data_IF_181058197908
#
_entry.id   IF_181058197908
#
_cell.length_a   1.000
_cell.length_b   1.000
_cell.length_c   1.000
_cell.angle_alpha   90.00
_cell.angle_beta   90.00
_cell.angle_gamma   90.00
#
_symmetry.space_group_name_H-M   'P 1'
#
loop_
_entity.id
_entity.type
_entity.pdbx_description
1 polymer ?
#
# COMPACT_ATOMS: atom_id res chain seq x y z
N UNK A 1 -10.94 45.36 -59.58
CA UNK A 1 -11.47 45.09 -58.69
C UNK A 1 -11.88 43.91 -58.08
N UNK A 2 -11.28 42.84 -57.21
CA UNK A 2 -12.01 42.08 -56.71
C UNK A 2 -10.59 41.40 -55.40
N UNK A 3 -11.40 42.15 -53.90
CA UNK A 3 -10.64 41.99 -52.85
C UNK A 3 -9.85 40.51 -52.42
N UNK A 4 -9.02 40.56 -51.75
CA UNK A 4 -8.57 39.26 -51.15
C UNK A 4 -8.71 39.20 -49.60
N UNK A 5 -8.74 38.34 -48.97
CA UNK A 5 -7.98 38.19 -47.68
C UNK A 5 -8.87 37.34 -46.83
N UNK A 6 -8.57 36.20 -46.61
CA UNK A 6 -8.24 35.32 -45.66
C UNK A 6 -9.31 35.27 -44.37
N UNK A 7 -9.59 34.12 -44.24
CA UNK A 7 -9.78 33.63 -42.35
C UNK A 7 -10.41 32.18 -42.50
N UNK A 8 -9.68 31.77 -41.49
CA UNK A 8 -9.86 30.15 -41.24
C UNK A 8 -8.82 28.95 -40.92
N UNK A 9 -8.07 29.81 -40.52
CA UNK A 9 -6.79 28.29 -40.15
C UNK A 9 -7.91 27.79 -38.61
N UNK A 10 -8.46 26.72 -39.26
CA UNK A 10 -8.56 25.64 -37.74
C UNK A 10 -7.31 25.14 -37.10
N UNK A 11 -7.51 25.32 -36.12
CA UNK A 11 -6.90 25.40 -34.43
C UNK A 11 -7.03 23.67 -34.52
N UNK A 12 -6.31 22.50 -34.16
CA UNK A 12 -7.10 21.46 -33.70
C UNK A 12 -6.62 21.12 -32.35
N UNK A 13 -7.84 21.04 -31.86
CA UNK A 13 -7.84 21.44 -30.26
C UNK A 13 -6.93 20.23 -29.88
N UNK A 14 -5.71 19.99 -29.45
CA UNK A 14 -4.75 19.29 -28.64
C UNK A 14 -5.46 18.58 -27.42
N UNK A 15 -5.91 17.55 -28.20
CA UNK A 15 -6.51 16.41 -27.14
C UNK A 15 -5.40 16.04 -26.44
N UNK A 16 -5.02 16.49 -25.17
CA UNK A 16 -4.27 15.99 -24.19
C UNK A 16 -4.47 14.57 -23.68
N UNK A 17 -3.87 13.82 -24.45
CA UNK A 17 -3.76 12.06 -23.56
C UNK A 17 -3.59 12.78 -22.28
N UNK A 18 -4.52 12.01 -21.61
CA UNK A 18 -4.53 12.04 -19.87
C UNK A 18 -3.75 10.29 -19.79
N UNK A 19 -2.67 10.73 -19.91
CA UNK A 19 -1.72 10.05 -19.78
C UNK A 19 -1.77 8.95 -18.09
N UNK A 20 -2.53 8.29 -18.54
CA UNK A 20 -3.00 7.28 -17.20
C UNK A 20 -1.62 6.63 -16.58
N UNK A 21 -1.22 7.32 -15.13
CA UNK A 21 -0.02 7.10 -14.37
C UNK A 21 -0.76 5.98 -13.85
N UNK A 22 0.37 4.82 -14.35
CA UNK A 22 0.13 3.38 -13.96
C UNK A 22 0.95 3.12 -12.64
N UNK A 23 0.04 1.95 -12.36
CA UNK A 23 0.34 2.39 -10.87
C UNK A 23 1.47 1.42 -10.65
N UNK A 24 2.95 1.80 -10.05
CA UNK A 24 4.14 1.68 -10.08
C UNK A 24 4.66 0.34 -9.02
N UNK A 25 3.73 -0.01 -7.64
CA UNK A 25 3.85 -0.99 -7.25
C UNK A 25 2.80 -1.84 -7.11
N UNK A 26 3.35 -2.56 -7.84
CA UNK A 26 2.89 -4.78 -8.36
C UNK A 26 3.12 -5.65 -7.43
N UNK A 27 2.73 -6.82 -7.51
CA UNK A 27 3.11 -8.22 -7.10
C UNK A 27 3.79 -8.51 -7.72
N UNK A 28 5.03 -9.02 -7.01
CA UNK A 28 6.28 -10.12 -8.03
C UNK A 28 6.68 -11.34 -7.47
N UNK A 29 7.23 -12.24 -8.62
CA UNK A 29 8.03 -13.52 -7.89
C UNK A 29 9.20 -13.18 -7.04
N UNK A 30 9.41 -12.12 -6.09
CA UNK A 30 10.48 -12.06 -5.46
C UNK A 30 10.27 -12.82 -4.72
N UNK A 31 11.07 -13.16 -3.78
CA UNK A 31 11.22 -13.91 -2.48
C UNK A 31 11.26 -13.23 -1.42
N UNK A 32 9.75 -13.05 -0.45
CA UNK A 32 10.03 -12.55 0.78
C UNK A 32 10.73 -13.02 1.84
N UNK A 33 11.25 -14.75 2.06
CA UNK A 33 12.32 -14.56 2.97
C UNK A 33 13.80 -13.95 2.74
N UNK A 34 13.90 -13.87 1.34
CA UNK A 34 15.69 -13.32 0.68
C UNK A 34 15.42 -11.75 1.05
N UNK A 35 14.03 -11.18 1.15
CA UNK A 35 13.74 -9.90 1.02
C UNK A 35 14.23 -9.39 2.75
N UNK A 36 13.42 -10.12 3.40
CA UNK A 36 13.68 -10.08 5.18
C UNK A 36 14.69 -10.36 5.49
N UNK A 37 15.59 -11.91 4.95
CA UNK A 37 17.11 -11.81 5.35
C UNK A 37 18.50 -10.84 5.06
N UNK A 38 17.74 -10.28 3.80
CA UNK A 38 18.79 -9.36 3.62
C UNK A 38 18.45 -7.55 3.98
N UNK A 39 17.06 -7.48 4.88
CA UNK A 39 17.07 -6.06 5.60
C UNK A 39 17.90 -6.02 6.54
N UNK A 40 18.53 -4.72 6.70
CA UNK A 40 19.39 -4.19 7.89
C UNK A 40 18.93 -2.55 8.15
N UNK A 41 19.52 -2.49 9.16
CA UNK A 41 20.41 -3.24 10.35
C UNK A 41 19.77 -4.66 11.12
N UNK A 42 20.34 -5.62 11.51
CA UNK A 42 19.65 -6.89 12.11
C UNK A 42 18.54 -6.92 12.69
N UNK A 43 18.16 -5.75 13.64
CA UNK A 43 17.14 -5.82 14.14
C UNK A 43 16.12 -5.49 13.17
N UNK A 44 15.97 -5.03 11.76
CA UNK A 44 14.73 -5.01 10.72
C UNK A 44 14.79 -6.29 10.28
N UNK A 45 15.74 -7.11 10.24
CA UNK A 45 15.51 -8.81 10.02
C UNK A 45 14.79 -9.06 10.75
N UNK A 46 14.70 -9.46 12.02
CA UNK A 46 14.46 -9.85 13.15
C UNK A 46 13.19 -9.60 13.49
N UNK A 47 12.69 -8.18 13.38
CA UNK A 47 11.51 -7.48 13.28
C UNK A 47 10.31 -7.50 12.05
N UNK A 48 11.06 -8.48 10.93
CA UNK A 48 10.45 -8.02 9.85
C UNK A 48 9.92 -9.71 9.84
N UNK A 49 10.67 -10.68 9.98
CA UNK A 49 10.44 -12.12 10.41
C UNK A 49 9.34 -11.93 11.18
N UNK A 50 9.06 -11.36 12.54
CA UNK A 50 8.19 -11.02 13.68
C UNK A 50 6.71 -10.44 12.90
N UNK A 51 7.18 -9.73 11.92
CA UNK A 51 5.80 -9.14 11.35
C UNK A 51 5.24 -10.48 10.24
N UNK A 52 6.08 -10.76 9.61
CA UNK A 52 5.64 -11.79 8.83
C UNK A 52 5.00 -13.22 9.43
N UNK A 53 5.29 -13.34 10.44
CA UNK A 53 4.68 -14.44 11.22
C UNK A 53 3.17 -13.43 11.75
N UNK A 54 3.11 -12.74 12.31
CA UNK A 54 1.95 -12.06 12.80
C UNK A 54 0.70 -11.72 11.78
N UNK A 55 1.34 -11.21 10.47
CA UNK A 55 0.40 -10.98 9.47
C UNK A 55 0.04 -12.37 8.88
N UNK A 56 0.61 -13.68 8.58
CA UNK A 56 0.32 -14.63 8.25
C UNK A 56 -0.82 -15.45 9.21
N UNK A 57 -0.36 -15.25 10.52
CA UNK A 57 -1.27 -16.03 11.57
C UNK A 57 -2.73 -15.12 11.49
N UNK A 58 -2.36 -14.09 11.51
CA UNK A 58 -3.94 -13.46 11.59
C UNK A 58 -4.79 -13.21 10.58
N UNK A 59 -4.21 -13.54 8.93
CA UNK A 59 -4.90 -13.19 7.83
C UNK A 59 -5.14 -14.78 7.27
N UNK A 60 -4.22 -15.54 7.73
CA UNK A 60 -4.37 -16.94 7.06
C UNK A 60 -3.86 -17.06 5.74
N UNK A 61 -3.34 -15.83 4.84
CA UNK A 61 -2.81 -15.29 3.79
C UNK A 61 -1.16 -15.90 3.94
N UNK A 62 -0.41 -16.08 2.72
CA UNK A 62 0.77 -15.78 2.08
C UNK A 62 1.38 -14.87 2.04
N UNK A 63 2.71 -14.53 2.38
CA UNK A 63 3.00 -13.07 1.81
C UNK A 63 3.50 -12.98 0.33
N UNK A 64 3.33 -12.21 -0.68
CA UNK A 64 3.87 -11.62 -1.65
C UNK A 64 4.63 -10.45 -1.07
N UNK A 65 5.91 -9.89 -2.05
CA UNK A 65 6.41 -9.09 -2.29
C UNK A 65 5.77 -7.96 -3.49
N UNK A 66 5.29 -6.60 -3.09
CA UNK A 66 5.21 -5.80 -3.90
C UNK A 66 5.71 -4.73 -4.21
N UNK A 67 6.07 -4.70 -5.37
CA UNK A 67 7.17 -3.82 -5.65
C UNK A 67 8.98 -4.48 -5.10
N UNK A 68 9.97 -3.25 -4.69
CA UNK A 68 11.07 -3.55 -4.67
C UNK A 68 11.11 -3.84 -2.79
N UNK A 69 10.19 -3.19 -1.98
CA UNK A 69 10.29 -3.13 -0.33
C UNK A 69 9.14 -3.73 -0.15
N UNK A 70 7.77 -3.76 -0.28
CA UNK A 70 6.85 -4.07 0.44
C UNK A 70 6.31 -5.54 0.70
N UNK A 71 6.22 -6.17 1.65
CA UNK A 71 4.79 -7.53 1.55
C UNK A 71 3.90 -7.28 2.07
N UNK A 72 2.89 -8.05 1.38
CA UNK A 72 1.87 -7.85 1.15
C UNK A 72 0.70 -9.03 1.23
N UNK A 73 0.07 -9.30 1.83
CA UNK A 73 -0.90 -10.31 1.95
C UNK A 73 -2.62 -9.62 1.32
N UNK A 74 -3.05 -10.60 0.46
CA UNK A 74 -4.26 -10.54 0.10
C UNK A 74 -4.12 -9.59 -1.01
N UNK A 75 -5.44 -9.25 -1.82
CA UNK A 75 -5.37 -8.60 -2.83
C UNK A 75 -7.18 -7.68 -2.85
N UNK A 76 -7.38 -6.53 -3.49
CA UNK A 76 -8.64 -6.41 -3.94
C UNK A 76 -8.26 -5.01 -5.28
N UNK A 77 -9.43 -5.23 -6.08
CA UNK A 77 -9.52 -3.59 -6.55
C UNK A 77 -9.32 -2.11 -6.32
N UNK A 78 -8.49 -1.95 -6.15
CA UNK A 78 -8.66 -0.05 -5.24
C UNK A 78 -8.54 0.65 -6.46
N UNK A 79 -9.12 1.61 -6.74
CA UNK A 79 -10.18 2.45 -7.06
C UNK A 79 -9.79 4.03 -6.30
N UNK A 80 -9.55 4.67 -7.27
CA UNK A 80 -8.96 6.13 -6.03
C UNK A 80 -9.89 7.00 -6.22
N UNK A 81 -9.57 7.19 -4.80
CA UNK A 81 -10.74 8.48 -4.50
C UNK A 81 -11.00 9.38 -5.13
N UNK A 82 -9.84 10.15 -5.84
CA UNK A 82 -9.74 11.45 -6.51
C UNK A 82 -10.00 11.12 -7.96
N UNK A 83 -9.89 10.16 -8.83
CA UNK A 83 -9.77 9.83 -10.08
C UNK A 83 -10.17 8.21 -10.08
N UNK A 84 -11.82 8.01 -10.52
CA UNK A 84 -12.13 6.88 -10.57
C UNK A 84 -11.34 6.06 -11.63
N UNK A 85 -11.23 6.61 -12.85
CA UNK A 85 -10.37 6.37 -13.78
C UNK A 85 -9.15 5.48 -13.67
N UNK A 86 -8.56 6.09 -12.78
CA UNK A 86 -7.02 5.45 -11.67
C UNK A 86 -7.98 3.93 -10.89
N UNK A 87 -7.85 2.80 -11.63
CA UNK A 87 -7.94 1.77 -10.66
C UNK A 87 -6.63 0.94 -11.21
N UNK A 88 -6.59 -0.46 -9.53
CA UNK A 88 -5.91 -0.97 -10.09
C UNK A 88 -5.63 -2.05 -8.96
N UNK A 89 -4.63 -2.92 -8.71
CA UNK A 89 -4.50 -4.17 -7.88
C UNK A 89 -3.60 -3.60 -6.55
N UNK A 90 -4.49 -3.37 -5.29
CA UNK A 90 -3.34 -3.19 -4.47
C UNK A 90 -3.33 -4.35 -3.36
N UNK A 91 -2.41 -4.79 -2.28
CA UNK A 91 -2.91 -5.47 -1.50
C UNK A 91 -3.46 -4.93 -0.10
N UNK A 92 -4.40 -6.08 0.41
CA UNK A 92 -5.14 -5.26 1.80
C UNK A 92 -4.88 -4.61 2.97
N UNK A 93 -3.33 -5.47 3.40
CA UNK A 93 -2.47 -5.04 4.37
C UNK A 93 -1.29 -5.18 3.96
N UNK A 94 -0.21 -4.76 4.70
CA UNK A 94 1.01 -5.24 4.84
C UNK A 94 2.10 -4.19 5.80
N UNK A 95 3.83 -4.71 5.35
CA UNK A 95 4.30 -3.79 5.85
C UNK A 95 5.57 -3.83 5.13
N UNK A 96 6.39 -2.95 5.93
CA UNK A 96 8.02 -2.42 5.00
C UNK A 96 8.69 -2.66 5.72
N UNK A 97 10.21 -3.13 6.48
CA UNK A 97 10.85 -3.09 7.42
C UNK A 97 12.25 -2.71 7.12
N UNK A 98 11.45 -1.04 6.65
CA UNK A 98 12.37 -0.27 6.11
C UNK A 98 14.03 0.03 7.16
N UNK A 99 14.90 0.90 6.85
CA UNK A 99 16.27 0.65 7.62
C UNK A 99 15.82 1.86 8.49
N UNK A 100 15.07 3.10 8.51
CA UNK A 100 14.66 3.92 9.58
C UNK A 100 13.53 4.23 10.07
N UNK A 101 12.26 3.32 9.68
CA UNK A 101 11.18 2.62 10.53
C UNK A 101 10.64 1.34 10.23
N UNK A 102 9.87 0.52 10.50
CA UNK A 102 8.36 0.04 10.83
C UNK A 102 7.30 1.21 9.52
N UNK A 103 7.06 0.38 8.20
CA UNK A 103 5.99 0.84 7.88
C UNK A 103 4.93 0.19 7.77
N UNK A 104 3.60 0.55 8.15
CA UNK A 104 2.55 -0.72 8.02
C UNK A 104 1.56 0.15 7.40
N UNK A 105 0.88 -0.85 6.50
CA UNK A 105 -0.42 -0.13 5.15
C UNK A 105 -1.07 -0.99 5.97
N UNK A 106 -2.52 -0.22 5.15
CA UNK A 106 -3.95 -0.81 5.57
C UNK A 106 -4.26 -0.78 6.87
N UNK A 107 -3.90 -0.47 7.74
CA UNK A 107 -3.60 -0.48 9.48
C UNK A 107 -4.95 0.69 9.88
N UNK A 108 -5.29 1.60 9.15
CA UNK A 108 -6.09 3.15 9.13
C UNK A 108 -7.17 3.14 7.85
N UNK A 109 -7.64 1.99 7.36
CA UNK A 109 -8.01 2.05 5.80
C UNK A 109 -9.53 2.04 6.35
N UNK A 110 -9.84 1.69 7.54
CA UNK A 110 -11.16 1.42 7.28
C UNK A 110 -11.68 2.04 9.37
N UNK A 111 -12.75 2.67 9.20
CA UNK A 111 -13.19 3.37 10.32
C UNK A 111 -13.17 2.91 11.55
N UNK A 112 -13.23 1.27 11.72
CA UNK A 112 -12.98 0.83 12.78
C UNK A 112 -11.92 0.90 13.46
N UNK A 113 -10.66 0.31 12.44
CA UNK A 113 -9.30 1.37 13.61
C UNK A 113 -9.16 2.34 13.91
N UNK A 114 -10.10 3.57 13.87
CA UNK A 114 -10.13 4.81 14.47
C UNK A 114 -10.03 4.66 16.05
N UNK A 115 -11.00 3.85 16.62
CA UNK A 115 -10.58 3.28 17.84
C UNK A 115 -9.92 2.69 18.56
N UNK A 116 -9.51 1.87 17.93
CA UNK A 116 -7.95 0.81 18.34
C UNK A 116 -6.63 1.40 17.61
N UNK A 117 -6.47 1.99 16.86
CA UNK A 117 -4.86 2.80 16.40
C UNK A 117 -4.60 3.58 17.44
N UNK A 118 -5.41 4.43 18.32
CA UNK A 118 -4.41 5.11 19.71
C UNK A 118 -3.85 3.81 20.22
N UNK A 119 -4.54 3.17 20.33
CA UNK A 119 -3.80 1.99 21.46
C UNK A 119 -2.70 1.22 21.12
N UNK A 120 -2.39 0.89 20.05
CA UNK A 120 -1.47 0.97 19.55
C UNK A 120 0.33 1.38 19.97
N UNK A 121 0.38 2.52 20.95
CA UNK A 121 1.73 2.57 21.26
C UNK A 121 2.31 3.89 20.73
N UNK A 122 3.78 3.91 20.47
CA UNK A 122 4.54 5.11 20.02
C UNK A 122 4.34 4.72 18.53
N UNK A 123 3.62 6.06 17.87
CA UNK A 123 3.97 5.54 16.00
C UNK A 123 3.32 7.07 15.75
N UNK A 124 3.99 6.77 14.33
CA UNK A 124 3.49 8.32 13.09
C UNK A 124 3.09 7.98 12.12
N UNK A 125 2.59 8.74 11.77
CA UNK A 125 0.97 8.58 10.06
C UNK A 125 2.00 9.50 9.06
N UNK A 126 1.08 8.76 8.30
CA UNK A 126 1.15 9.53 6.36
C UNK A 126 0.23 9.75 5.96
N UNK A 127 0.28 10.12 4.66
CA UNK A 127 -0.84 9.54 3.62
C UNK A 127 -1.02 7.65 3.54
N UNK A 128 -1.75 7.03 4.19
CA UNK A 128 -2.62 5.98 4.38
C UNK A 128 -1.23 4.71 4.92
N UNK A 129 -0.34 5.21 5.58
CA UNK A 129 0.27 4.81 6.30
C UNK A 129 0.84 4.90 7.83
N UNK A 130 1.16 3.71 8.50
CA UNK A 130 1.52 3.81 10.20
C UNK A 130 3.26 3.54 10.09
N UNK A 131 3.69 4.32 11.04
CA UNK A 131 5.11 4.09 11.02
C UNK A 131 5.74 4.27 12.31
N UNK A 132 6.40 3.18 12.68
CA UNK A 132 6.80 2.74 13.79
C UNK A 132 8.25 2.60 13.97
N UNK A 133 8.91 2.85 14.98
CA UNK A 133 10.55 3.17 14.79
C UNK A 133 10.68 1.95 15.53
N UNK A 134 10.26 0.64 16.22
CA UNK A 134 10.59 -0.32 16.30
C UNK A 134 9.73 -1.01 17.04
N UNK A 135 9.42 -2.30 17.26
CA UNK A 135 8.34 -3.31 17.91
C UNK A 135 8.48 -3.27 18.53
N UNK A 136 8.90 -3.22 19.88
CA UNK A 136 9.08 -2.81 21.38
C UNK A 136 8.00 -1.06 21.73
N UNK A 137 8.27 -0.73 20.62
CA UNK A 137 7.19 0.59 21.02
C UNK A 137 5.43 0.74 21.20
N UNK A 138 5.44 -0.84 20.18
CA UNK A 138 3.70 -1.21 19.88
C UNK A 138 3.45 -2.23 20.62
N UNK A 139 1.91 -2.32 21.52
CA UNK A 139 1.16 -3.39 21.54
C UNK A 139 1.07 -4.28 20.05
N UNK A 140 1.75 -5.89 20.41
CA UNK A 140 1.71 -6.14 20.05
C UNK A 140 -0.17 -7.19 19.24
N UNK A 141 -0.54 -7.17 20.49
CA UNK A 141 -2.44 -7.57 20.56
C UNK A 141 -3.14 -6.21 19.85
N UNK A 142 -3.02 -5.10 20.41
CA UNK A 142 -3.53 -4.24 19.30
C UNK A 142 -2.97 -4.27 17.89
N UNK A 143 -1.76 -4.52 17.15
CA UNK A 143 -1.74 -4.42 15.90
C UNK A 143 -2.06 -5.68 15.06
N UNK A 144 -2.54 -6.99 15.78
CA UNK A 144 -3.25 -8.44 15.65
C UNK A 144 -4.53 -7.79 15.54
N UNK A 145 -4.97 -6.80 16.11
CA UNK A 145 -6.77 -6.25 16.41
C UNK A 145 -6.67 -5.65 14.65
N UNK A 146 -6.05 -4.44 14.49
CA UNK A 146 -5.75 -3.86 13.15
C UNK A 146 -5.34 -4.60 11.87
N UNK A 147 -4.61 -5.24 11.89
CA UNK A 147 -4.89 -6.27 10.99
C UNK A 147 -5.51 -7.03 10.69
N UNK A 148 -6.45 -7.68 11.66
CA UNK A 148 -7.70 -8.29 11.29
C UNK A 148 -8.96 -7.51 11.16
N UNK A 149 -8.93 -5.92 11.33
CA UNK A 149 -9.68 -5.19 10.94
C UNK A 149 -8.96 -4.63 8.88
N UNK A 150 -7.98 -4.66 8.89
CA UNK A 150 -7.63 -4.41 7.99
C UNK A 150 -7.80 -5.40 6.64
N UNK A 151 -8.22 -6.61 6.97
CA UNK A 151 -8.02 -8.15 6.61
C UNK A 151 -9.93 -8.00 6.08
N UNK A 152 -10.19 -7.61 6.97
CA UNK A 152 -11.79 -8.01 6.99
C UNK A 152 -12.60 -7.13 6.26
N UNK A 153 -11.64 -5.92 5.08
CA UNK A 153 -12.16 -5.46 4.32
C UNK A 153 -13.09 -6.19 3.06
N UNK A 154 -14.00 -5.46 2.39
CA UNK A 154 -14.71 -6.58 1.50
C UNK A 154 -14.95 -5.78 0.14
N UNK A 155 -13.81 -4.69 -0.40
CA UNK A 155 -13.30 -4.38 -1.74
C UNK A 155 -13.09 -5.28 -3.00
N UNK A 156 -14.39 -5.23 -3.45
CA UNK A 156 -13.80 -6.44 -4.74
C UNK A 156 -12.43 -7.20 -4.81
N UNK A 157 -12.43 -8.27 -4.20
CA UNK A 157 -11.50 -9.38 -4.50
C UNK A 157 -11.08 -9.56 -6.19
N UNK A 158 -10.14 -9.27 -6.19
CA UNK A 158 -9.15 -9.60 -7.78
C UNK A 158 -9.18 -11.22 -7.65
N UNK A 159 -10.06 -11.49 -8.72
CA UNK A 159 -9.93 -12.55 -9.33
C UNK A 159 -8.97 -13.33 -9.01
N UNK A 160 -8.20 -14.11 -8.92
CA UNK A 160 -6.97 -14.48 -8.61
C UNK A 160 -6.70 -15.47 -9.98
#
# INVERSE_FOLDING_TARGET
MTSGTDLGHSHPARHRLATTAEQKTKPTDASVADFLDSASPARRREEGHTLARIFTEVTGERPVMWGPSIVGYGSFLYVSPANPRTRGTWFKTGFSPRKAQLTFYGLKDLPAADAVLPRLGTFTEGAGCVYVKKLEDIDLDVLRELIAIAWSRMDDAVAG
#
